data_IF_768714513857
#
_entry.id   IF_768714513857
#
_cell.length_a   1.000
_cell.length_b   1.000
_cell.length_c   1.000
_cell.angle_alpha   90.00
_cell.angle_beta   90.00
_cell.angle_gamma   90.00
#
_symmetry.space_group_name_H-M   'P 1'
#
loop_
_entity.id
_entity.type
_entity.pdbx_description
1 polymer ?
#
# COMPACT_ATOMS: atom_id res chain seq x y z
N UNK A 1 14.51 29.47 3.59
CA UNK A 1 13.82 28.14 2.80
C UNK A 1 14.19 26.62 3.29
N UNK A 2 12.74 26.07 3.90
CA UNK A 2 13.14 24.27 4.21
C UNK A 2 13.45 23.83 3.55
N UNK A 3 14.97 23.19 3.71
CA UNK A 3 15.37 22.61 3.18
C UNK A 3 14.99 21.19 3.12
N UNK A 4 13.90 20.61 2.17
CA UNK A 4 12.86 19.25 2.44
C UNK A 4 13.25 18.39 1.76
N UNK A 5 14.24 17.92 3.02
CA UNK A 5 15.32 16.59 3.05
C UNK A 5 14.55 15.49 2.70
N UNK A 6 14.14 14.58 1.76
CA UNK A 6 13.89 13.74 0.67
C UNK A 6 14.45 12.32 1.43
N UNK A 7 14.26 11.51 2.22
CA UNK A 7 14.24 10.06 2.29
C UNK A 7 13.84 9.23 1.52
N UNK A 8 14.33 8.23 0.95
CA UNK A 8 13.78 6.97 0.18
C UNK A 8 14.38 5.81 0.71
N UNK A 9 13.73 4.27 0.59
CA UNK A 9 13.87 3.35 1.26
C UNK A 9 13.02 2.62 0.25
N UNK A 10 13.85 0.99 0.16
CA UNK A 10 13.16 0.43 -0.51
C UNK A 10 12.51 -0.95 0.39
N UNK A 11 11.73 -1.90 0.13
CA UNK A 11 10.95 -2.65 1.10
C UNK A 11 10.74 -3.81 0.20
N UNK A 12 11.02 -5.03 0.52
CA UNK A 12 11.01 -6.13 -0.78
C UNK A 12 9.59 -6.96 -0.44
N UNK A 13 8.61 -7.31 -1.12
CA UNK A 13 7.88 -7.93 -1.25
C UNK A 13 8.02 -9.79 -2.07
N UNK A 14 6.75 -10.79 -2.07
CA UNK A 14 6.64 -11.32 -2.80
C UNK A 14 6.39 -11.45 -4.49
N UNK A 15 5.68 -10.00 -4.21
CA UNK A 15 5.67 -9.96 -6.04
C UNK A 15 6.22 -8.59 -6.34
N UNK A 16 6.97 -8.27 -6.09
CA UNK A 16 7.79 -6.97 -6.19
C UNK A 16 8.42 -6.19 -4.98
N UNK A 17 9.21 -4.89 -5.41
CA UNK A 17 9.94 -4.18 -4.56
C UNK A 17 8.59 -2.66 -4.36
N UNK A 18 8.42 -2.04 -3.40
CA UNK A 18 7.52 -1.22 -3.00
C UNK A 18 9.34 -0.14 -2.31
N UNK A 19 9.18 0.85 -2.96
CA UNK A 19 9.87 2.33 -2.71
C UNK A 19 8.85 2.80 -1.76
N UNK A 20 9.78 3.42 -0.79
CA UNK A 20 9.12 4.32 0.48
C UNK A 20 10.03 5.65 0.35
N UNK A 21 8.64 6.72 0.29
CA UNK A 21 9.33 8.38 -0.03
C UNK A 21 9.28 8.83 1.61
N UNK A 22 9.64 9.29 1.88
CA UNK A 22 9.37 10.76 3.43
C UNK A 22 10.28 11.81 3.65
N UNK A 23 9.73 12.33 4.52
CA UNK A 23 10.71 13.67 4.73
C UNK A 23 10.91 13.12 6.44
N UNK A 24 11.03 14.12 7.32
CA UNK A 24 11.70 13.74 8.66
C UNK A 24 10.13 12.85 9.40
N UNK A 25 9.72 13.22 9.65
CA UNK A 25 8.22 13.17 10.10
C UNK A 25 7.33 12.30 9.37
N UNK A 26 7.27 12.10 8.18
CA UNK A 26 6.41 11.20 7.91
C UNK A 26 6.22 10.78 6.54
N UNK A 27 5.53 9.93 5.91
CA UNK A 27 5.81 8.78 4.44
C UNK A 27 5.01 9.83 3.80
N UNK A 28 5.30 10.30 2.70
CA UNK A 28 4.70 10.94 1.25
C UNK A 28 4.36 10.15 0.38
N UNK A 29 5.06 9.16 0.21
CA UNK A 29 4.36 7.81 -1.04
C UNK A 29 4.76 6.35 -0.38
N UNK A 30 4.49 5.41 -0.61
CA UNK A 30 4.63 4.17 -0.92
C UNK A 30 4.28 3.30 -2.43
N UNK A 31 5.10 3.35 -3.32
CA UNK A 31 4.25 2.63 -4.62
C UNK A 31 5.49 1.61 -5.06
N UNK A 32 4.85 0.59 -5.82
CA UNK A 32 5.35 -0.32 -6.25
C UNK A 32 6.58 -0.28 -7.26
N UNK A 33 7.60 -1.11 -7.52
CA UNK A 33 8.50 -0.52 -8.08
C UNK A 33 9.02 -2.00 -9.31
N UNK A 34 9.21 -2.13 -10.50
CA UNK A 34 9.86 -3.42 -10.85
C UNK A 34 11.18 -2.90 -10.72
N UNK A 35 11.79 -1.86 -10.08
CA UNK A 35 13.48 -1.55 -9.92
C UNK A 35 14.16 -2.83 -8.97
N UNK A 36 15.41 -3.47 -9.38
CA UNK A 36 16.11 -3.87 -8.77
C UNK A 36 16.80 -3.75 -7.40
N UNK A 37 16.80 -4.38 -6.35
CA UNK A 37 17.78 -3.89 -4.98
C UNK A 37 19.30 -2.92 -5.97
N UNK A 38 19.88 -3.17 -7.14
CA UNK A 38 20.98 -3.00 -7.26
C UNK A 38 20.98 -1.66 -8.07
N UNK A 39 19.68 -1.61 -9.02
CA UNK A 39 19.56 -0.28 -9.53
C UNK A 39 18.89 0.59 -8.47
N UNK A 40 18.32 0.21 -7.92
CA UNK A 40 18.01 1.11 -6.26
C UNK A 40 19.04 2.03 -5.39
N UNK A 41 20.32 1.34 -5.29
CA UNK A 41 21.40 1.40 -4.78
C UNK A 41 21.92 2.22 -5.87
N UNK A 42 22.49 2.15 -6.71
CA UNK A 42 23.01 2.90 -7.71
C UNK A 42 22.41 4.23 -7.77
N UNK A 43 21.27 4.77 -7.77
CA UNK A 43 20.39 5.67 -7.72
C UNK A 43 20.22 6.12 -6.93
N UNK A 44 20.21 5.66 -5.37
CA UNK A 44 20.24 6.41 -4.13
C UNK A 44 21.76 6.19 -3.21
N UNK A 45 22.54 6.14 -4.18
CA UNK A 45 24.02 5.81 -3.22
C UNK A 45 24.81 7.43 -2.39
N UNK A 46 23.52 8.27 -3.29
CA UNK A 46 23.59 9.88 -2.25
C UNK A 46 23.01 9.64 -0.82
N UNK A 47 22.36 9.08 -0.66
CA UNK A 47 21.20 8.94 0.84
C UNK A 47 21.48 7.82 1.25
N UNK A 48 22.83 6.75 0.78
CA UNK A 48 22.48 6.10 2.26
C UNK A 48 23.63 6.19 3.34
N UNK A 49 23.98 8.09 3.28
CA UNK A 49 25.07 8.54 4.19
C UNK A 49 24.25 8.78 5.53
N UNK A 50 22.47 9.09 5.16
CA UNK A 50 21.85 9.51 5.96
C UNK A 50 20.57 8.71 7.18
N UNK A 51 21.06 8.92 8.00
CA UNK A 51 20.54 8.18 8.99
C UNK A 51 18.95 8.15 8.51
N UNK A 52 18.24 6.84 8.64
CA UNK A 52 16.67 6.77 8.06
C UNK A 52 15.53 7.05 9.03
N UNK A 53 14.79 8.61 9.08
CA UNK A 53 14.02 8.95 10.12
C UNK A 53 13.25 7.61 10.39
N UNK A 54 12.35 8.06 11.96
CA UNK A 54 11.61 6.52 12.61
C UNK A 54 10.56 6.38 11.63
N UNK A 55 9.90 7.39 10.83
CA UNK A 55 8.47 6.84 9.91
C UNK A 55 9.45 5.86 8.78
N UNK A 56 10.28 5.72 7.89
CA UNK A 56 10.91 4.81 7.17
C UNK A 56 11.16 3.80 7.79
N UNK A 57 11.90 3.77 9.05
CA UNK A 57 11.98 2.61 9.65
C UNK A 57 11.08 1.96 10.18
N UNK A 58 9.74 2.54 10.88
CA UNK A 58 8.44 1.77 11.26
C UNK A 58 7.75 1.08 10.30
N UNK A 59 8.14 2.09 8.90
CA UNK A 59 7.01 1.67 7.63
C UNK A 59 7.81 0.51 7.20
N UNK A 60 8.81 -0.04 7.06
CA UNK A 60 9.99 -0.79 6.68
C UNK A 60 9.35 -2.17 7.49
N UNK A 61 9.43 -2.16 8.67
CA UNK A 61 9.49 -3.04 9.85
C UNK A 61 7.64 -3.48 9.55
N UNK A 62 6.38 -2.83 9.82
CA UNK A 62 5.36 -2.63 9.29
C UNK A 62 4.37 -3.66 8.64
N UNK A 63 5.47 -3.38 7.13
CA UNK A 63 5.14 -3.90 5.91
C UNK A 63 5.94 -5.52 5.97
N UNK A 64 7.34 -5.67 6.26
CA UNK A 64 7.55 -6.81 6.57
C UNK A 64 6.55 -7.68 7.34
N UNK A 65 6.36 -6.93 8.59
CA UNK A 65 5.26 -7.64 9.30
C UNK A 65 3.86 -8.14 8.49
N UNK A 66 3.55 -7.70 7.79
CA UNK A 66 2.36 -7.46 7.33
C UNK A 66 2.17 -8.47 5.78
N UNK A 67 3.43 -8.67 5.13
CA UNK A 67 4.46 -9.27 4.26
C UNK A 67 4.20 -10.79 4.85
N UNK A 68 4.66 -11.14 6.50
CA UNK A 68 4.50 -11.95 6.77
C UNK A 68 3.73 -12.57 7.47
N UNK A 69 2.57 -11.76 7.68
CA UNK A 69 1.06 -11.84 8.39
C UNK A 69 1.39 -11.82 9.90
N UNK A 70 2.44 -11.19 10.26
CA UNK A 70 2.19 -11.15 11.54
C UNK A 70 1.28 -9.64 12.01
N UNK A 71 0.87 -8.76 11.04
CA UNK A 71 0.62 -7.47 10.92
C UNK A 71 -0.83 -7.37 10.14
N UNK A 72 -1.78 -6.97 10.77
CA UNK A 72 -2.92 -6.27 9.70
C UNK A 72 -3.70 -5.00 9.29
N UNK A 73 -3.06 -4.12 10.61
CA UNK A 73 -3.47 -3.14 10.30
C UNK A 73 -1.95 -1.67 10.08
N UNK A 74 -1.98 -0.73 9.78
CA UNK A 74 -0.72 -0.04 9.79
C UNK A 74 -1.03 1.07 10.45
N UNK A 75 -0.21 1.65 11.40
CA UNK A 75 -0.11 2.37 12.65
C UNK A 75 1.55 3.65 12.12
N UNK A 76 0.81 4.07 10.81
CA UNK A 76 2.17 5.23 10.48
C UNK A 76 1.74 6.44 10.12
N UNK A 77 2.65 7.58 10.08
CA UNK A 77 2.25 9.34 10.16
C UNK A 77 2.26 9.29 8.40
N UNK A 78 1.37 9.25 8.00
CA UNK A 78 1.12 9.58 6.00
C UNK A 78 1.06 10.84 6.01
N UNK A 79 1.37 11.47 5.09
CA UNK A 79 1.04 12.94 4.59
C UNK A 79 0.59 12.78 3.21
N UNK A 80 -0.86 12.68 3.17
CA UNK A 80 -2.07 13.00 2.09
C UNK A 80 -1.93 14.05 1.44
N UNK A 81 -1.81 14.12 -0.12
CA UNK A 81 -1.96 15.13 -0.45
C UNK A 81 -3.33 14.79 -1.45
N UNK A 82 -4.32 15.50 -1.82
CA UNK A 82 -5.13 15.16 -2.77
C UNK A 82 -6.51 15.91 -2.92
N UNK A 83 -7.32 15.73 -3.53
CA UNK A 83 -8.51 16.58 -3.86
C UNK A 83 -9.63 16.57 -2.50
N UNK A 84 -10.70 16.69 -2.37
CA UNK A 84 -11.24 16.51 -1.39
C UNK A 84 -12.06 15.19 -1.42
N UNK A 85 -12.23 15.19 -2.47
CA UNK A 85 -13.06 13.42 -2.80
C UNK A 85 -12.19 12.22 -3.02
N UNK A 86 -10.83 12.20 -3.14
CA UNK A 86 -9.97 11.69 -3.47
C UNK A 86 -9.36 11.02 -1.90
N UNK A 87 -9.33 12.63 -0.77
CA UNK A 87 -9.43 12.15 0.48
C UNK A 87 -10.60 11.32 1.23
N UNK A 88 -12.03 11.70 0.64
CA UNK A 88 -12.62 11.04 1.35
C UNK A 88 -12.30 9.76 1.01
N UNK A 89 -12.08 8.97 -0.18
CA UNK A 89 -12.06 7.84 -0.47
C UNK A 89 -11.10 6.95 -0.08
N UNK A 90 -9.89 7.28 0.21
CA UNK A 90 -8.88 7.13 1.15
C UNK A 90 -8.95 6.89 2.40
N UNK A 91 -10.09 8.07 2.74
CA UNK A 91 -10.44 7.43 4.28
C UNK A 91 -10.84 6.33 4.51
N UNK A 92 -12.10 6.24 3.76
CA UNK A 92 -13.04 4.65 3.69
C UNK A 92 -12.07 4.06 3.45
N UNK A 93 -11.06 4.12 2.84
CA UNK A 93 -10.23 3.00 2.24
C UNK A 93 -9.52 2.07 3.80
N UNK A 94 -9.29 2.84 4.36
CA UNK A 94 -8.68 2.60 5.65
C UNK A 94 -9.49 1.99 6.61
N UNK A 95 -10.77 2.22 6.25
CA UNK A 95 -11.78 1.39 6.91
C UNK A 95 -11.81 0.21 6.77
N UNK A 96 -11.77 -0.45 5.50
CA UNK A 96 -12.10 -1.76 4.83
C UNK A 96 -11.07 -2.68 6.13
N UNK A 97 -11.78 -3.92 6.52
CA UNK A 97 -10.96 -4.77 7.43
C UNK A 97 -10.03 -5.43 6.72
N UNK A 98 -9.07 -6.26 7.03
CA UNK A 98 -8.13 -7.07 6.35
C UNK A 98 -8.82 -8.10 6.32
N UNK A 99 -8.51 -9.04 5.29
CA UNK A 99 -9.48 -10.36 4.44
C UNK A 99 -11.05 -9.77 3.90
N UNK A 100 -11.11 -8.41 4.38
CA UNK A 100 -12.49 -8.01 3.48
C UNK A 100 -12.37 -7.49 2.22
N UNK A 101 -13.40 -7.65 1.30
CA UNK A 101 -13.78 -6.93 -0.02
C UNK A 101 -14.87 -6.09 0.05
N UNK A 102 -14.43 -4.96 -0.84
CA UNK A 102 -16.20 -4.02 -1.03
C UNK A 102 -16.09 -3.98 -2.74
N UNK A 103 -17.22 -3.78 -3.28
CA UNK A 103 -17.27 -3.16 -4.49
C UNK A 103 -17.26 -1.73 -4.61
N UNK A 104 -16.29 -1.11 -6.09
CA UNK A 104 -16.45 -0.05 -6.62
C UNK A 104 -17.76 1.11 -6.06
N UNK A 105 -18.97 0.25 -6.53
CA UNK A 105 -20.11 0.98 -6.64
C UNK A 105 -21.03 1.24 -4.73
N UNK A 106 -20.46 0.01 -4.16
CA UNK A 106 -20.49 0.02 -2.68
C UNK A 106 -19.89 1.21 -1.74
N UNK A 107 -18.64 1.12 -1.89
CA UNK A 107 -17.82 2.31 -1.72
C UNK A 107 -18.49 3.85 -2.28
N UNK A 108 -18.35 3.73 -3.58
CA UNK A 108 -19.38 4.87 -4.31
C UNK A 108 -20.87 5.38 -3.01
N UNK A 109 -21.73 4.49 -2.66
CA UNK A 109 -22.19 4.89 -1.73
C UNK A 109 -22.05 5.28 -0.62
N UNK A 110 -21.18 4.74 0.12
CA UNK A 110 -20.28 5.06 1.50
C UNK A 110 -20.10 6.61 1.48
N UNK A 111 -19.39 6.63 0.86
CA UNK A 111 -19.24 8.39 0.32
C UNK A 111 -20.21 9.28 0.14
N UNK A 112 -21.27 9.02 -0.30
CA UNK A 112 -22.49 9.52 -0.16
C UNK A 112 -22.69 9.75 -1.70
N UNK A 113 -21.50 9.93 -2.57
CA UNK A 113 -22.23 9.80 -4.15
C UNK A 113 -22.31 8.22 -4.68
N UNK A 114 -23.46 7.53 -4.84
CA UNK A 114 -23.79 6.02 -5.74
C UNK A 114 -23.32 6.19 -6.67
N UNK A 115 -23.54 7.56 -7.75
CA UNK A 115 -23.05 7.24 -8.81
C UNK A 115 -21.40 7.39 -9.31
N UNK A 116 -20.81 7.52 -8.57
CA UNK A 116 -19.32 8.04 -8.91
C UNK A 116 -18.26 6.51 -8.57
N UNK A 117 -19.18 5.55 -8.86
CA UNK A 117 -17.90 4.60 -9.40
C UNK A 117 -16.67 4.53 -9.94
N UNK A 118 -16.74 5.10 -11.00
CA UNK A 118 -15.68 5.23 -11.99
C UNK A 118 -14.77 6.43 -11.25
N UNK A 119 -14.94 7.35 -10.46
CA UNK A 119 -14.32 7.95 -9.97
C UNK A 119 -13.78 7.89 -8.59
N UNK A 120 -14.20 6.64 -7.91
CA UNK A 120 -13.86 6.24 -7.09
C UNK A 120 -12.99 5.12 -7.17
N UNK A 121 -12.57 4.69 -8.76
CA UNK A 121 -11.81 3.66 -9.28
C UNK A 121 -10.43 4.67 -9.40
N UNK A 122 -10.87 5.73 -10.06
CA UNK A 122 -9.73 6.67 -10.69
C UNK A 122 -8.92 7.29 -8.85
N UNK A 123 -9.84 7.57 -7.93
CA UNK A 123 -8.90 7.55 -6.89
C UNK A 123 -8.26 6.58 -6.34
N UNK A 124 -9.12 5.28 -6.19
CA UNK A 124 -8.05 4.12 -6.30
C UNK A 124 -6.64 4.46 -6.96
N UNK A 125 -6.62 4.40 -7.91
CA UNK A 125 -5.64 4.54 -8.82
C UNK A 125 -4.34 5.48 -8.47
N UNK A 126 -5.07 6.57 -8.05
CA UNK A 126 -4.05 8.16 -7.34
C UNK A 126 -3.72 7.51 -6.28
N UNK A 127 -3.93 6.32 -5.24
CA UNK A 127 -3.53 6.19 -4.15
C UNK A 127 -1.92 6.08 -3.91
N UNK A 128 -1.34 7.18 -3.17
CA UNK A 128 0.01 7.11 -3.20
C UNK A 128 0.43 5.80 -1.68
N UNK A 129 -0.39 5.38 -1.50
CA UNK A 129 0.39 4.37 -0.28
C UNK A 129 -0.16 3.46 -0.71
N UNK A 130 0.65 2.48 -1.35
CA UNK A 130 0.03 1.30 -2.22
C UNK A 130 -0.01 0.55 -0.89
N UNK A 131 -0.75 -0.45 -0.82
CA UNK A 131 -0.59 -2.19 0.93
C UNK A 131 -1.19 -1.16 1.83
N UNK A 132 -0.38 -0.12 2.12
CA UNK A 132 -1.13 0.51 3.60
C UNK A 132 -2.03 0.97 3.87
N UNK A 133 -2.74 1.61 2.46
CA UNK A 133 -4.22 2.17 2.22
C UNK A 133 -4.63 1.55 1.21
N UNK A 134 -5.79 0.50 1.37
CA UNK A 134 -5.61 -1.41 1.04
C UNK A 134 -6.59 -0.62 -0.35
N UNK A 135 -6.71 -0.10 -1.04
CA UNK A 135 -7.26 0.11 -2.02
C UNK A 135 -6.80 -1.72 -3.17
N UNK A 136 -6.37 -2.27 -3.07
CA UNK A 136 -6.47 -4.19 -3.35
C UNK A 136 -8.11 -4.28 -2.74
N UNK A 137 -8.11 -4.21 -1.66
CA UNK A 137 -9.72 -4.22 -1.24
C UNK A 137 -11.26 -4.00 -2.03
N UNK A 138 -10.71 -3.14 -3.20
CA UNK A 138 -12.15 -3.02 -3.74
C UNK A 138 -12.43 -3.60 -5.01
N UNK A 139 -12.83 -4.51 -5.04
CA UNK A 139 -12.99 -5.01 -6.76
C UNK A 139 -14.50 -4.63 -7.44
N UNK A 140 -14.29 -5.30 -8.35
CA UNK A 140 -16.00 -4.92 -9.30
C UNK A 140 -16.97 -5.74 -8.39
N UNK A 141 -18.39 -5.21 -8.55
CA UNK A 141 -19.62 -5.50 -8.50
C UNK A 141 -19.88 -6.68 -8.49
N UNK A 142 -19.07 -7.63 -9.99
CA UNK A 142 -19.29 -9.07 -9.99
C UNK A 142 -18.24 -9.73 -9.46
N UNK A 143 -17.74 -9.29 -8.38
CA UNK A 143 -16.65 -10.06 -7.91
C UNK A 143 -15.47 -10.21 -8.55
N UNK A 144 -15.13 -9.76 -9.53
CA UNK A 144 -14.05 -10.07 -10.73
C UNK A 144 -12.81 -8.63 -10.27
N UNK A 145 -11.40 -9.23 -10.27
CA UNK A 145 -10.37 -7.89 -9.90
C UNK A 145 -10.24 -7.39 -11.59
N UNK A 146 -10.50 -5.61 -11.17
CA UNK A 146 -10.35 -5.05 -11.89
C UNK A 146 -9.57 -3.87 -11.61
N UNK A 147 -9.37 -3.18 -12.07
CA UNK A 147 -8.33 -1.66 -11.74
C UNK A 147 -7.59 -1.38 -10.48
N UNK A 148 -6.22 -1.93 -10.76
CA UNK A 148 -5.22 -2.10 -10.00
C UNK A 148 -4.28 -1.31 -10.37
N UNK A 149 -3.57 -0.29 -9.93
CA UNK A 149 -2.15 0.46 -10.82
C UNK A 149 -1.29 0.03 -11.24
N UNK A 150 -0.92 -0.95 -10.08
CA UNK A 150 0.45 -2.05 -10.09
C UNK A 150 0.17 -3.16 -10.66
N UNK A 151 -0.93 -3.45 -11.43
CA UNK A 151 -1.32 -4.76 -11.91
C UNK A 151 -2.06 -5.91 -11.23
N UNK A 152 -2.62 -6.66 -11.91
CA UNK A 152 -4.01 -7.86 -11.30
C UNK A 152 -2.87 -8.96 -10.24
N UNK A 153 -1.66 -9.01 -10.74
CA UNK A 153 -1.15 -10.49 -10.33
C UNK A 153 -0.82 -9.82 -8.59
N UNK A 154 -0.33 -8.13 -8.44
CA UNK A 154 -0.14 -7.83 -7.11
C UNK A 154 -1.60 -8.00 -6.36
N UNK A 155 -2.61 -7.22 -7.08
CA UNK A 155 -3.58 -7.15 -6.34
C UNK A 155 -4.02 -8.82 -5.54
N UNK A 156 -4.53 -9.65 -6.43
CA UNK A 156 -4.49 -11.40 -6.16
C UNK A 156 -3.84 -11.41 -5.21
N UNK A 157 -2.62 -11.02 -5.00
CA UNK A 157 -1.62 -11.59 -4.21
C UNK A 157 -2.10 -11.06 -2.61
N UNK A 158 -1.80 -10.23 -3.02
CA UNK A 158 -2.11 -9.07 -1.81
C UNK A 158 -3.77 -9.55 -0.90
N UNK A 159 -4.50 -10.10 -1.66
CA UNK A 159 -6.43 -10.45 -1.46
C UNK A 159 -5.83 -11.92 -0.78
N UNK A 160 -4.46 -12.68 -1.49
CA UNK A 160 -4.69 -14.65 -0.91
C UNK A 160 -4.12 -14.35 0.03
N UNK A 161 -2.53 -13.42 0.44
CA UNK A 161 -2.69 -13.40 1.95
C UNK A 161 -3.17 -13.13 2.92
N UNK A 162 -3.96 -12.37 2.57
CA UNK A 162 -5.32 -11.66 3.80
C UNK A 162 -6.30 -12.77 3.81
N UNK A 163 -6.71 -13.16 2.68
CA UNK A 163 -7.55 -14.55 2.87
C UNK A 163 -7.01 -15.36 3.43
N UNK A 164 -5.97 -16.07 3.07
CA UNK A 164 -5.32 -17.71 3.54
C UNK A 164 -5.14 -17.81 5.43
N UNK A 165 -5.35 -16.15 5.67
CA UNK A 165 -4.77 -16.02 7.49
C UNK A 165 -5.80 -15.51 7.56
N UNK A 166 -6.75 -14.96 7.23
CA UNK A 166 -8.41 -14.77 7.91
C UNK A 166 -8.78 -16.16 8.16
N UNK A 167 -8.54 -17.37 7.48
CA UNK A 167 -9.44 -18.44 7.19
C UNK A 167 -8.47 -19.65 8.57
N UNK A 168 -6.61 -19.33 8.81
CA UNK A 168 -6.02 -19.91 9.02
C UNK A 168 -5.40 -19.78 10.57
N UNK A 169 -6.49 -20.32 11.56
CA UNK A 169 -5.67 -20.68 12.88
C UNK A 169 -4.36 -21.45 12.92
N UNK A 170 -3.68 -21.57 12.40
CA UNK A 170 -2.28 -22.19 11.80
C UNK A 170 -0.83 -21.61 11.20
N UNK A 171 0.48 -21.97 11.64
CA UNK A 171 1.43 -21.50 11.01
C UNK A 171 2.00 -21.44 9.88
N UNK A 172 1.90 -20.77 9.24
CA UNK A 172 2.58 -20.71 8.00
C UNK A 172 3.95 -20.78 7.73
N UNK A 173 4.55 -22.09 7.46
CA UNK A 173 6.27 -22.09 7.34
C UNK A 173 6.31 -21.80 6.01
N UNK A 174 7.05 -20.71 5.85
CA UNK A 174 7.73 -20.06 4.17
C UNK A 174 8.83 -21.33 3.68
N UNK A 175 8.03 -21.88 2.24
CA UNK A 175 9.23 -22.43 1.88
C UNK A 175 10.28 -21.29 1.29
N UNK A 176 11.06 -20.75 1.72
CA UNK A 176 11.89 -20.00 0.65
C UNK A 176 12.53 -20.91 -0.23
N UNK A 177 12.45 -21.29 -1.63
CA UNK A 177 13.19 -21.54 -2.58
C UNK A 177 14.76 -21.15 -2.55
N UNK A 178 15.75 -21.38 -2.21
CA UNK A 178 17.06 -21.02 -2.32
C UNK A 178 17.81 -20.79 -3.47
#
# INVERSE_FOLDING_TARGET
MIDNKKYVAMVSSPWGNLILEADEECLISCTWSDMSYKEYCEQCRKQSEYEQPECIKAAKLQLEEYFCGKRKTFDLPLRLCGTDFQMSVWRQLRLIPYGSTISYSALASIIGNPKAARAVAQACHCNPFAVIIPCHRVIGSNGSLTGYAAGLKRKQGLLDIERLRTNYKGEFEWVIEK
#
